data_IF_752467388614
#
_entry.id   IF_752467388614
#
_cell.length_a   1.000
_cell.length_b   1.000
_cell.length_c   1.000
_cell.angle_alpha   90.00
_cell.angle_beta   90.00
_cell.angle_gamma   90.00
#
_symmetry.space_group_name_H-M   'P 1'
#
loop_
_entity.id
_entity.type
_entity.pdbx_description
1 polymer ?
#
# COMPACT_ATOMS: atom_id res chain seq x y z
N UNK A 1 13.03 6.45 10.93
CA UNK A 1 12.98 5.73 12.21
C UNK A 1 11.79 5.04 12.31
N UNK A 2 10.42 5.63 12.60
CA UNK A 2 9.45 5.30 13.28
C UNK A 2 8.43 4.20 12.17
N UNK A 3 8.56 4.48 10.88
CA UNK A 3 8.05 3.61 10.07
C UNK A 3 9.51 2.10 9.64
N UNK A 4 10.52 2.15 10.05
CA UNK A 4 11.58 0.89 9.86
C UNK A 4 10.77 0.25 10.95
N UNK A 5 10.77 0.92 12.58
CA UNK A 5 10.15 0.13 13.69
C UNK A 5 9.10 -0.44 13.39
N UNK A 6 7.94 0.31 12.83
CA UNK A 6 6.91 -0.34 12.61
C UNK A 6 6.67 -1.71 11.54
N UNK A 7 7.32 -1.62 10.76
CA UNK A 7 7.68 -2.83 10.04
C UNK A 7 8.65 -4.14 10.30
N UNK A 8 9.39 -3.52 11.28
CA UNK A 8 10.05 -4.55 11.75
C UNK A 8 8.76 -5.23 12.93
N UNK A 9 8.23 -4.55 14.13
CA UNK A 9 6.96 -5.25 14.59
C UNK A 9 5.79 -5.48 14.02
N UNK A 10 5.28 -4.74 13.33
CA UNK A 10 4.11 -5.48 12.34
C UNK A 10 5.09 -7.03 11.60
N UNK A 11 5.95 -7.49 11.11
CA UNK A 11 5.94 -8.96 10.99
C UNK A 11 6.16 -9.65 11.69
N UNK A 12 6.70 -9.30 13.26
CA UNK A 12 6.62 -9.93 13.78
C UNK A 12 4.78 -10.43 14.81
N UNK A 13 4.16 -9.42 14.57
CA UNK A 13 3.04 -9.79 14.69
C UNK A 13 1.82 -10.47 14.06
N UNK A 14 2.62 -10.29 12.41
CA UNK A 14 1.47 -10.99 11.62
C UNK A 14 2.21 -12.52 11.00
N UNK A 15 3.43 -12.78 11.58
CA UNK A 15 3.81 -14.38 11.22
C UNK A 15 4.09 -14.95 12.31
N UNK A 16 4.33 -15.00 14.02
CA UNK A 16 4.79 -15.05 15.07
C UNK A 16 4.27 -15.17 16.09
N UNK A 17 3.72 -13.71 16.38
CA UNK A 17 2.92 -13.48 17.50
C UNK A 17 1.54 -14.08 17.53
N UNK A 18 0.49 -13.21 16.48
CA UNK A 18 -0.62 -13.25 16.12
C UNK A 18 -1.11 -13.69 14.52
N UNK A 19 -0.60 -14.50 13.97
CA UNK A 19 -1.15 -14.60 12.68
C UNK A 19 -2.49 -14.96 12.24
N UNK A 20 -3.26 -15.59 13.21
CA UNK A 20 -4.80 -14.80 13.36
C UNK A 20 -5.57 -14.03 13.38
N UNK A 21 -4.20 -13.10 13.67
CA UNK A 21 -5.13 -11.79 14.39
C UNK A 21 -4.70 -10.74 12.95
N UNK A 22 -3.63 -10.43 12.70
CA UNK A 22 -3.12 -9.73 11.12
C UNK A 22 -3.22 -10.43 10.09
N UNK A 23 -3.61 -10.31 9.13
CA UNK A 23 -3.65 -10.49 8.02
C UNK A 23 -3.08 -10.01 6.68
N UNK A 24 -2.31 -10.23 5.90
CA UNK A 24 -1.30 -9.54 4.53
C UNK A 24 -2.62 -8.87 3.58
N UNK A 25 -2.71 -7.57 3.34
CA UNK A 25 -3.64 -6.33 2.59
C UNK A 25 -3.32 -5.90 1.96
N UNK A 26 -3.45 -5.29 0.47
CA UNK A 26 -3.10 -4.23 -1.09
C UNK A 26 -4.23 -3.31 -0.90
N UNK A 27 -3.09 -2.35 -0.34
CA UNK A 27 -3.44 -1.34 -0.40
C UNK A 27 -3.81 0.00 -1.71
N UNK A 28 -4.72 0.40 -2.49
CA UNK A 28 -4.68 0.88 -3.71
C UNK A 28 -4.93 2.89 -3.39
N UNK A 29 -3.85 3.48 -3.46
CA UNK A 29 -3.89 4.78 -3.20
C UNK A 29 -4.28 5.58 -4.39
N UNK A 30 -5.22 5.83 -4.66
CA UNK A 30 -5.56 6.74 -5.82
C UNK A 30 -5.55 7.91 -6.01
N UNK A 31 -4.66 8.86 -7.20
CA UNK A 31 -3.97 9.82 -7.43
C UNK A 31 -5.09 10.64 -8.61
N UNK A 32 -5.92 11.53 -7.73
CA UNK A 32 -6.91 12.56 -8.55
C UNK A 32 -6.48 13.10 -9.45
N UNK A 33 -6.81 13.87 -10.61
CA UNK A 33 -6.43 15.62 -10.72
C UNK A 33 -6.73 16.71 -10.02
N UNK A 34 -5.84 17.70 -9.63
CA UNK A 34 -5.81 18.60 -8.45
C UNK A 34 -5.53 18.11 -7.29
N UNK A 35 -5.16 16.82 -7.00
CA UNK A 35 -4.99 16.40 -5.60
C UNK A 35 -3.54 16.76 -5.36
N UNK A 36 -3.64 17.11 -3.93
CA UNK A 36 -1.78 17.09 -3.37
C UNK A 36 -0.66 16.72 -3.49
N UNK A 37 -1.37 15.55 -4.20
CA UNK A 37 0.34 14.26 -4.68
C UNK A 37 -0.31 13.58 -5.96
N UNK A 38 1.24 14.03 -6.91
CA UNK A 38 1.37 13.51 -8.10
C UNK A 38 1.90 11.94 -8.35
N UNK A 39 1.54 11.06 -9.13
CA UNK A 39 1.78 9.48 -9.24
C UNK A 39 3.63 9.65 -9.05
N UNK A 40 4.20 10.54 -9.88
CA UNK A 40 5.64 9.90 -9.72
C UNK A 40 6.01 10.47 -8.00
N UNK A 41 5.42 11.29 -7.47
CA UNK A 41 5.90 11.53 -5.90
C UNK A 41 5.11 10.45 -5.38
N UNK A 42 4.33 9.71 -5.66
CA UNK A 42 3.46 8.80 -4.81
C UNK A 42 4.17 7.08 -4.90
N UNK A 43 4.85 7.13 -6.10
CA UNK A 43 5.20 6.19 -6.67
C UNK A 43 6.82 5.73 -6.09
N UNK A 44 7.35 7.11 -5.87
CA UNK A 44 8.49 6.98 -4.69
C UNK A 44 8.36 6.72 -3.29
N UNK A 45 7.54 7.31 -2.95
CA UNK A 45 7.12 7.12 -1.80
C UNK A 45 6.35 5.42 -1.36
N UNK A 46 6.36 5.03 -2.08
CA UNK A 46 5.65 3.45 -2.02
C UNK A 46 6.89 2.23 -1.69
N UNK A 47 7.40 3.10 -3.28
CA UNK A 47 9.12 2.35 -3.28
C UNK A 47 9.69 2.51 -2.18
N UNK A 48 9.91 3.43 -1.83
CA UNK A 48 10.65 3.92 -0.21
C UNK A 48 10.15 3.11 0.85
N UNK A 49 8.81 3.32 0.97
CA UNK A 49 8.11 2.36 2.20
C UNK A 49 8.41 0.53 1.83
N UNK A 50 8.11 0.59 0.61
CA UNK A 50 8.35 -1.10 0.62
C UNK A 50 9.93 -1.64 0.76
N UNK A 51 11.17 -0.59 0.70
CA UNK A 51 12.45 -0.62 0.97
C UNK A 51 12.60 -0.45 2.78
N UNK A 52 11.39 -0.04 3.35
CA UNK A 52 11.73 -0.28 4.74
C UNK A 52 11.54 -1.19 5.34
N UNK A 53 10.65 -2.21 4.34
CA UNK A 53 10.20 -3.50 4.44
C UNK A 53 11.20 -5.04 4.02
N UNK A 54 12.10 -4.24 3.87
CA UNK A 54 13.26 -4.62 2.78
C UNK A 54 12.43 -5.92 1.83
N UNK A 55 11.25 -5.06 1.54
CA UNK A 55 10.35 -5.50 0.25
C UNK A 55 9.82 -6.89 0.72
N UNK A 56 9.47 -7.08 1.66
CA UNK A 56 8.99 -8.41 2.50
C UNK A 56 7.57 -8.27 1.89
N UNK A 57 6.99 -7.10 1.59
CA UNK A 57 5.84 -7.14 1.18
C UNK A 57 5.17 -6.77 0.03
N UNK A 58 6.65 -7.42 -1.29
CA UNK A 58 6.15 -6.85 -2.22
C UNK A 58 6.71 -5.79 -2.54
N UNK A 59 6.57 -5.14 -3.90
CA UNK A 59 7.58 -3.88 -4.68
C UNK A 59 6.42 -3.09 -4.68
N UNK A 60 6.36 -1.61 -3.70
CA UNK A 60 5.32 -1.12 -4.43
C UNK A 60 5.14 0.07 -5.56
N UNK A 61 4.38 0.26 -6.11
CA UNK A 61 4.91 0.76 -7.76
C UNK A 61 2.85 1.56 -8.26
N UNK A 62 3.13 2.00 -9.41
CA UNK A 62 1.97 2.83 -9.56
C UNK A 62 1.48 1.73 -10.59
N UNK A 63 -0.10 1.92 -11.06
CA UNK A 63 -0.58 1.00 -12.21
C UNK A 63 -1.40 2.17 -12.76
N UNK A 64 -1.89 1.83 -14.03
CA UNK A 64 -3.03 2.74 -14.68
C UNK A 64 -4.02 2.77 -14.51
N UNK A 65 -5.34 3.89 -14.46
CA UNK A 65 -6.40 3.90 -13.69
C UNK A 65 -7.42 2.70 -14.60
N UNK A 66 -6.64 2.02 -16.21
CA UNK A 66 -8.07 0.95 -16.44
C UNK A 66 -7.52 -0.49 -15.51
N UNK A 67 -5.96 -0.48 -14.96
CA UNK A 67 -6.06 -1.84 -14.21
C UNK A 67 -6.06 -1.63 -12.80
N UNK A 68 -6.41 -0.47 -11.73
CA UNK A 68 -6.63 0.19 -10.65
C UNK A 68 -8.51 -0.24 -11.16
N UNK A 69 -9.08 -0.43 -11.98
CA UNK A 69 -10.27 -0.57 -11.90
C UNK A 69 -10.43 -1.82 -12.28
N UNK A 70 -10.01 -3.12 -13.10
CA UNK A 70 -9.93 -4.28 -12.96
C UNK A 70 -9.79 -4.59 -11.30
N UNK A 71 -8.43 -4.10 -10.55
CA UNK A 71 -8.35 -4.65 -9.61
C UNK A 71 -9.80 -3.75 -8.39
N UNK A 72 -10.30 -3.16 -8.57
CA UNK A 72 -11.12 -2.62 -7.74
C UNK A 72 -11.97 -1.74 -8.27
N UNK A 73 -13.26 -2.92 -8.90
CA UNK A 73 -14.35 -2.43 -9.63
C UNK A 73 -15.52 -1.53 -8.94
N UNK A 74 -15.28 -0.74 -8.10
CA UNK A 74 -15.70 -0.19 -7.08
C UNK A 74 -15.11 1.22 -7.22
N UNK A 75 -13.67 1.49 -7.75
CA UNK A 75 -13.01 2.33 -7.74
C UNK A 75 -13.26 3.99 -8.71
N UNK A 76 -13.44 5.17 -7.95
CA UNK A 76 -14.10 5.80 -8.69
C UNK A 76 -13.04 6.42 -10.08
N UNK A 77 -13.54 6.70 -10.74
CA UNK A 77 -12.39 6.55 -12.52
C UNK A 77 -12.46 7.86 -12.64
N UNK A 78 -13.26 8.73 -12.43
CA UNK A 78 -13.38 10.29 -13.13
C UNK A 78 -11.90 11.02 -12.44
N UNK A 79 -11.69 11.69 -13.23
CA UNK A 79 -10.38 12.37 -12.84
C UNK A 79 -8.85 11.63 -12.37
N UNK A 80 -9.40 10.56 -12.42
CA UNK A 80 -7.98 9.22 -11.80
C UNK A 80 -6.71 9.52 -12.91
N UNK A 81 -6.02 10.04 -12.15
CA UNK A 81 -4.65 10.08 -13.02
C UNK A 81 -3.88 8.78 -13.06
N UNK A 82 -3.56 7.95 -11.80
CA UNK A 82 -2.88 7.00 -11.37
C UNK A 82 -3.61 6.39 -9.89
N UNK A 83 -2.91 5.00 -9.59
CA UNK A 83 -3.02 4.46 -8.30
C UNK A 83 -1.76 3.67 -8.14
N UNK A 84 -1.14 4.26 -7.07
CA UNK A 84 -0.18 4.22 -5.95
C UNK A 84 -0.24 2.91 -5.15
N UNK A 85 0.34 1.64 -5.19
CA UNK A 85 -0.26 0.38 -4.71
C UNK A 85 1.16 -0.13 -3.95
N UNK A 86 1.03 -0.94 -2.67
CA UNK A 86 1.64 -1.26 -1.97
C UNK A 86 1.06 -2.42 -0.91
N UNK A 87 1.53 -3.04 -0.42
CA UNK A 87 1.53 -3.77 1.25
C UNK A 87 1.95 -3.86 2.30
N UNK A 88 0.51 -4.19 2.89
CA UNK A 88 0.50 -3.99 4.26
C UNK A 88 -0.38 -4.91 4.89
N UNK A 89 -0.58 -4.81 6.57
CA UNK A 89 -1.72 -5.55 6.92
C UNK A 89 -2.97 -5.21 7.86
N UNK A 90 -4.14 -5.63 7.47
CA UNK A 90 -4.99 -5.93 8.32
C UNK A 90 -4.90 -6.71 9.52
N UNK A 91 -5.88 -5.49 10.42
CA UNK A 91 -5.43 -6.27 12.31
C UNK A 91 -7.17 -6.33 12.72
N UNK A 92 -7.52 -7.60 13.53
CA UNK A 92 -8.59 -7.41 14.18
C UNK A 92 -7.79 -6.96 15.97
N UNK A 93 -8.22 -5.66 16.18
CA UNK A 93 -7.90 -5.35 17.22
C UNK A 93 -8.89 -5.20 18.66
N UNK A 94 -10.17 -5.67 18.49
CA UNK A 94 -11.04 -5.64 19.43
C UNK A 94 -10.51 -6.65 20.91
#
# INVERSE_FOLDING_TARGET
KLVAENHFERRAVSREVAPHLANPLTFYLPVYKGGPHGAAKLGAGVFAYSALSAFGDGVGHVISPAKAQRDVPELRTDNLKAVAVYGDDQMNDA
#
